data_IF_549354180980
#
_entry.id   IF_549354180980
#
_cell.length_a   1.000
_cell.length_b   1.000
_cell.length_c   1.000
_cell.angle_alpha   90.00
_cell.angle_beta   90.00
_cell.angle_gamma   90.00
#
_symmetry.space_group_name_H-M   'P 1'
#
loop_
_entity.id
_entity.type
_entity.pdbx_description
1 polymer ?
#
# COMPACT_ATOMS: atom_id res chain seq x y z
N UNK A 1 -48.55 27.91 67.87
CA UNK A 1 -48.89 26.70 66.83
C UNK A 1 -48.69 27.52 65.37
N UNK A 2 -49.22 28.36 65.62
CA UNK A 2 -49.20 29.09 63.70
C UNK A 2 -47.85 29.40 63.24
N UNK A 3 -46.84 30.27 64.14
CA UNK A 3 -45.54 30.49 63.82
C UNK A 3 -44.53 28.87 63.74
N UNK A 4 -44.95 27.55 64.38
CA UNK A 4 -44.19 26.84 63.94
C UNK A 4 -44.25 26.37 62.36
N UNK A 5 -45.59 26.22 62.12
CA UNK A 5 -45.81 26.05 60.76
C UNK A 5 -45.32 26.85 59.45
N UNK A 6 -45.55 28.15 59.56
CA UNK A 6 -44.85 29.27 59.19
C UNK A 6 -43.49 28.83 58.51
N UNK A 7 -42.63 28.23 59.83
CA UNK A 7 -40.66 28.36 59.86
C UNK A 7 -41.09 26.56 58.66
N UNK A 8 -41.91 25.77 58.89
CA UNK A 8 -41.66 24.07 58.17
C UNK A 8 -41.72 25.07 56.65
N UNK A 9 -43.05 25.85 56.56
CA UNK A 9 -43.22 26.07 54.95
C UNK A 9 -42.14 27.05 54.59
N UNK A 10 -41.02 27.52 55.22
CA UNK A 10 -40.05 28.52 54.49
C UNK A 10 -38.55 27.61 54.51
N UNK A 11 -38.71 26.42 55.10
CA UNK A 11 -37.85 25.83 55.08
C UNK A 11 -37.82 24.51 53.92
N UNK A 12 -39.26 24.29 53.79
CA UNK A 12 -39.22 23.10 52.67
C UNK A 12 -38.90 24.03 51.26
N UNK A 13 -39.56 25.08 51.23
CA UNK A 13 -39.37 26.01 50.27
C UNK A 13 -37.89 26.46 49.95
N UNK A 14 -36.84 26.18 50.65
CA UNK A 14 -35.86 26.85 50.64
C UNK A 14 -34.85 25.59 50.05
N UNK A 15 -35.62 24.28 50.75
CA UNK A 15 -34.72 23.24 49.92
C UNK A 15 -35.29 22.41 48.91
N UNK A 16 -36.62 22.82 48.04
CA UNK A 16 -36.50 22.88 47.11
C UNK A 16 -36.03 23.56 45.85
N UNK A 17 -36.56 24.93 46.31
CA UNK A 17 -35.83 25.83 45.36
C UNK A 17 -33.91 25.69 45.03
N UNK A 18 -33.31 25.40 46.13
CA UNK A 18 -31.85 24.48 46.04
C UNK A 18 -31.77 23.38 45.46
N UNK A 19 -32.90 22.83 45.48
CA UNK A 19 -32.80 21.22 44.46
C UNK A 19 -33.14 21.22 42.88
N UNK A 20 -33.58 22.34 43.04
CA UNK A 20 -34.53 23.15 41.40
C UNK A 20 -33.05 24.11 40.91
N UNK A 21 -32.21 24.56 41.61
CA UNK A 21 -31.30 25.40 40.69
C UNK A 21 -30.05 24.95 40.84
N UNK A 22 -29.62 23.46 41.47
CA UNK A 22 -28.45 22.15 41.43
C UNK A 22 -28.92 21.56 40.19
N UNK A 23 -29.96 21.18 39.44
CA UNK A 23 -31.10 20.25 38.65
C UNK A 23 -30.50 21.21 37.49
N UNK A 24 -30.95 22.46 37.21
CA UNK A 24 -30.84 23.53 36.08
C UNK A 24 -29.46 23.52 36.25
N UNK A 25 -28.03 23.83 36.61
CA UNK A 25 -26.82 23.68 36.86
C UNK A 25 -26.25 22.61 36.41
N UNK A 26 -26.58 21.25 36.83
CA UNK A 26 -26.20 20.00 36.06
C UNK A 26 -26.67 19.62 34.71
N UNK A 27 -27.88 20.13 33.97
CA UNK A 27 -29.05 20.33 32.75
C UNK A 27 -27.87 21.25 32.06
N UNK A 28 -27.32 22.36 32.51
CA UNK A 28 -26.66 23.29 31.20
C UNK A 28 -25.38 22.67 31.29
N UNK A 29 -24.77 21.96 32.36
CA UNK A 29 -23.02 21.33 32.25
C UNK A 29 -23.13 20.63 31.22
N UNK A 30 -24.15 19.61 31.79
CA UNK A 30 -24.55 18.49 30.52
C UNK A 30 -24.38 18.74 28.90
N UNK A 31 -25.30 19.98 28.52
CA UNK A 31 -25.41 20.17 27.29
C UNK A 31 -23.91 20.83 27.02
N UNK A 32 -23.10 21.44 27.77
CA UNK A 32 -21.94 21.87 27.37
C UNK A 32 -20.78 20.83 27.65
N UNK A 33 -21.08 20.05 28.05
CA UNK A 33 -19.91 18.66 27.69
C UNK A 33 -20.40 18.02 27.22
N UNK A 34 -22.00 17.51 26.41
CA UNK A 34 -22.06 17.25 25.24
C UNK A 34 -22.08 17.94 23.74
N UNK A 35 -21.63 19.25 23.88
CA UNK A 35 -21.34 20.21 23.06
C UNK A 35 -19.89 19.78 22.64
N UNK A 36 -19.05 20.21 23.57
CA UNK A 36 -17.73 19.59 23.78
C UNK A 36 -17.56 18.25 23.17
N UNK A 37 -18.17 17.32 23.88
CA UNK A 37 -17.75 16.03 22.73
C UNK A 37 -18.31 16.17 21.56
N UNK A 38 -19.28 16.54 20.76
CA UNK A 38 -19.33 16.71 19.44
C UNK A 38 -18.55 17.13 19.02
N UNK A 39 -18.03 18.37 19.33
CA UNK A 39 -17.02 19.32 18.93
C UNK A 39 -15.81 18.30 18.56
N UNK A 40 -15.22 17.71 19.71
CA UNK A 40 -14.24 16.64 19.49
C UNK A 40 -14.12 15.89 18.65
N UNK A 41 -15.15 15.22 18.68
CA UNK A 41 -15.80 13.91 17.35
C UNK A 41 -15.58 14.37 15.89
N UNK A 42 -16.34 15.42 15.85
CA UNK A 42 -16.28 16.06 14.44
C UNK A 42 -15.01 16.54 14.15
N UNK A 43 -13.73 17.13 14.79
CA UNK A 43 -12.68 17.35 14.54
C UNK A 43 -11.73 16.15 14.51
N UNK A 44 -11.65 14.65 15.16
CA UNK A 44 -11.13 13.86 15.22
C UNK A 44 -11.77 13.14 13.58
N UNK A 45 -13.15 13.24 13.25
CA UNK A 45 -13.50 12.69 12.05
C UNK A 45 -12.85 13.80 11.13
N UNK A 46 -12.67 14.82 10.96
CA UNK A 46 -11.70 16.02 10.20
C UNK A 46 -10.32 15.99 9.99
N UNK A 47 -9.67 15.20 11.16
CA UNK A 47 -8.62 15.12 10.74
C UNK A 47 -8.40 13.71 10.50
N UNK A 48 -8.88 12.48 10.61
CA UNK A 48 -9.07 11.17 10.09
C UNK A 48 -9.60 11.43 8.59
N UNK A 49 -9.96 11.95 8.03
CA UNK A 49 -10.29 12.37 6.66
C UNK A 49 -9.11 13.28 6.03
N UNK A 50 -8.18 14.48 6.67
CA UNK A 50 -7.44 14.85 6.45
C UNK A 50 -6.28 13.62 6.25
N UNK A 51 -5.91 12.89 7.13
CA UNK A 51 -4.78 11.71 7.23
C UNK A 51 -5.04 10.89 6.26
N UNK A 52 -6.71 10.34 5.73
CA UNK A 52 -6.76 9.50 4.59
C UNK A 52 -6.49 10.47 3.17
N UNK A 53 -6.41 11.54 3.15
CA UNK A 53 -6.38 12.51 2.26
C UNK A 53 -4.68 12.55 1.96
N UNK A 54 -4.09 13.09 2.88
CA UNK A 54 -2.30 13.11 3.12
C UNK A 54 -1.85 11.39 2.68
N UNK A 55 -2.14 10.75 2.76
CA UNK A 55 -1.88 8.93 2.59
C UNK A 55 -2.10 9.09 1.17
N UNK A 56 -3.57 9.08 0.73
CA UNK A 56 -3.59 9.05 -0.97
C UNK A 56 -2.35 10.13 -1.90
N UNK A 57 -2.33 10.99 -1.48
CA UNK A 57 -1.64 12.43 -1.35
C UNK A 57 0.00 11.70 -1.57
N UNK A 58 0.06 11.53 -0.60
CA UNK A 58 1.71 10.66 -0.37
C UNK A 58 1.37 9.72 -1.54
N UNK A 59 0.77 8.96 -1.28
CA UNK A 59 1.10 7.65 -2.39
C UNK A 59 0.91 7.94 -4.05
N UNK A 60 0.58 9.32 -4.03
CA UNK A 60 1.02 9.84 -5.64
C UNK A 60 1.84 10.43 -5.91
N UNK A 61 2.48 10.76 -4.76
CA UNK A 61 3.91 11.52 -4.96
C UNK A 61 5.10 10.53 -5.07
N UNK A 62 4.75 9.14 -4.74
CA UNK A 62 6.14 7.70 -5.44
C UNK A 62 6.23 7.76 -6.56
N UNK A 63 5.90 7.98 -7.35
CA UNK A 63 5.70 8.33 -9.39
C UNK A 63 6.99 8.89 -9.22
N UNK A 64 8.20 8.82 -8.77
CA UNK A 64 9.53 8.90 -9.57
C UNK A 64 9.75 10.25 -9.90
N UNK A 65 10.45 11.05 -9.37
CA UNK A 65 11.71 11.99 -9.57
C UNK A 65 12.33 11.46 -9.43
N UNK A 66 12.35 10.31 -10.83
CA UNK A 66 14.08 9.61 -11.27
C UNK A 66 15.17 9.99 -10.70
N UNK A 67 15.40 9.79 -9.67
CA UNK A 67 17.56 9.74 -9.00
C UNK A 67 17.97 8.14 -9.78
N UNK A 68 18.80 8.27 -10.00
CA UNK A 68 19.45 6.87 -10.70
C UNK A 68 19.77 5.69 -9.94
N UNK A 69 19.89 6.02 -8.80
CA UNK A 69 19.95 5.28 -7.65
C UNK A 69 18.78 4.44 -7.21
N UNK A 70 17.12 4.61 -7.53
CA UNK A 70 15.90 4.48 -7.05
C UNK A 70 15.56 2.71 -6.91
N UNK A 71 15.85 2.17 -5.61
CA UNK A 71 15.49 0.84 -5.19
C UNK A 71 13.90 1.03 -5.66
N UNK A 72 13.62 0.22 -6.59
CA UNK A 72 11.71 0.26 -6.53
C UNK A 72 11.33 -0.83 -5.87
N UNK A 73 10.70 -0.45 -4.79
CA UNK A 73 10.14 -1.47 -3.97
C UNK A 73 8.73 -1.69 -4.65
N UNK A 74 8.52 -3.08 -4.89
CA UNK A 74 7.11 -3.61 -5.98
C UNK A 74 6.41 -4.11 -5.22
N UNK A 75 6.78 -4.53 -4.24
CA UNK A 75 6.08 -5.31 -2.70
C UNK A 75 4.97 -4.60 -1.83
N UNK A 76 4.41 -3.29 -2.03
CA UNK A 76 3.43 -3.24 -0.50
C UNK A 76 2.30 -2.71 -1.21
N UNK A 77 1.30 -3.40 -1.20
CA UNK A 77 -0.05 -3.17 -1.41
C UNK A 77 -0.89 -2.18 -2.81
N UNK A 78 -0.59 -2.52 -3.54
CA UNK A 78 -1.34 -1.73 -5.06
C UNK A 78 -1.89 -2.72 -5.76
N UNK A 79 -2.84 -3.51 -5.60
CA UNK A 79 -3.66 -4.07 -6.44
C UNK A 79 -4.70 -3.04 -7.22
N UNK A 80 -4.26 -2.14 -8.36
CA UNK A 80 -4.52 -1.25 -9.20
C UNK A 80 -4.99 -2.05 -9.57
N UNK A 81 -6.19 -2.04 -10.74
CA UNK A 81 -6.76 -2.52 -11.74
C UNK A 81 -6.59 -1.87 -12.89
N UNK A 82 -5.28 -1.21 -13.02
CA UNK A 82 -4.72 -1.00 -14.02
C UNK A 82 -3.80 -1.59 -15.18
N UNK A 83 -3.71 -1.58 -16.44
CA UNK A 83 -2.67 -2.55 -17.32
C UNK A 83 -1.49 -1.85 -17.01
N UNK A 84 -0.65 -2.20 -16.51
CA UNK A 84 0.98 -1.53 -16.16
C UNK A 84 1.70 -2.36 -17.22
N UNK A 85 2.39 -1.01 -18.13
CA UNK A 85 3.57 -1.32 -18.70
C UNK A 85 4.47 -1.22 -18.51
N UNK A 86 5.37 -2.45 -18.54
CA UNK A 86 7.14 -2.52 -18.11
C UNK A 86 8.06 -2.02 -19.19
N UNK A 87 8.70 -1.24 -19.02
CA UNK A 87 9.44 -0.80 -20.53
C UNK A 87 10.90 -1.05 -19.64
N UNK A 88 11.85 -1.42 -20.57
CA UNK A 88 13.31 -1.64 -20.22
C UNK A 88 14.07 -1.14 -21.34
N UNK A 89 14.87 -0.27 -20.87
CA UNK A 89 16.10 0.52 -21.60
C UNK A 89 17.23 -0.01 -21.47
N UNK A 90 18.08 -0.30 -22.12
CA UNK A 90 19.59 -1.04 -22.36
C UNK A 90 19.92 0.07 -23.33
N UNK A 91 21.16 -0.22 -22.84
CA UNK A 91 22.73 0.95 -23.59
C UNK A 91 23.77 -0.32 -23.10
N UNK A 92 24.66 -0.45 -24.37
CA UNK A 92 25.97 -1.01 -24.29
C UNK A 92 27.30 -0.33 -24.37
N UNK A 93 28.35 -0.63 -23.99
CA UNK A 93 29.22 0.04 -23.72
C UNK A 93 29.58 1.01 -24.87
N UNK A 94 28.86 1.03 -26.17
CA UNK A 94 29.40 1.81 -27.36
C UNK A 94 28.35 2.86 -27.42
N UNK A 95 27.40 2.64 -26.36
CA UNK A 95 26.44 3.82 -26.14
C UNK A 95 25.26 3.44 -27.57
N UNK A 96 25.00 2.52 -27.95
CA UNK A 96 23.92 1.95 -28.28
C UNK A 96 22.90 1.65 -27.71
N UNK A 97 21.11 2.50 -27.84
CA UNK A 97 20.75 2.03 -26.88
C UNK A 97 19.74 0.95 -27.24
N UNK A 98 18.88 -0.01 -27.08
CA UNK A 98 17.95 -0.69 -27.16
C UNK A 98 16.36 -0.73 -26.15
N UNK A 99 15.42 -0.77 -26.41
CA UNK A 99 14.59 -0.96 -25.52
C UNK A 99 13.93 -2.32 -25.55
N UNK A 100 12.77 -2.87 -24.49
CA UNK A 100 11.96 -3.50 -24.15
C UNK A 100 10.51 -3.49 -23.69
N UNK A 101 9.60 -3.27 -24.46
CA UNK A 101 8.20 -2.72 -23.44
C UNK A 101 7.03 -4.08 -23.30
N UNK A 102 6.45 -4.42 -22.44
CA UNK A 102 5.55 -5.62 -22.14
C UNK A 102 4.14 -4.72 -21.62
N UNK A 103 3.05 -5.02 -22.45
CA UNK A 103 2.20 -4.72 -21.66
C UNK A 103 1.50 -5.30 -20.68
N UNK A 104 0.55 -5.31 -19.87
CA UNK A 104 -0.12 -5.93 -18.69
C UNK A 104 1.24 -6.50 -18.16
N UNK A 105 1.93 -5.43 -17.42
CA UNK A 105 3.35 -6.35 -16.55
C UNK A 105 2.44 -6.47 -15.35
N UNK A 106 2.40 -7.33 -14.80
CA UNK A 106 1.84 -7.89 -13.11
C UNK A 106 2.87 -8.54 -12.46
N UNK A 107 2.89 -8.26 -10.98
CA UNK A 107 3.76 -8.57 -10.28
C UNK A 107 2.37 -9.31 -9.09
N UNK A 108 3.23 -10.62 -8.83
CA UNK A 108 2.29 -11.42 -7.61
C UNK A 108 2.41 -10.75 -6.61
N UNK A 109 1.97 -11.18 -5.27
CA UNK A 109 1.90 -10.85 -3.88
C UNK A 109 2.89 -11.51 -3.40
N UNK A 110 3.47 -11.48 -2.15
CA UNK A 110 4.32 -12.26 -1.34
C UNK A 110 4.19 -13.83 -1.54
N UNK A 111 2.33 -13.94 -1.42
CA UNK A 111 2.17 -15.34 -1.37
C UNK A 111 1.83 -16.25 -2.37
N UNK A 112 2.06 -15.03 -3.59
CA UNK A 112 2.39 -15.88 -4.74
C UNK A 112 3.96 -15.82 -5.40
N UNK A 113 5.04 -15.52 -4.68
CA UNK A 113 6.39 -15.37 -4.23
C UNK A 113 6.69 -14.31 -5.23
N UNK A 114 6.16 -13.61 -5.94
CA UNK A 114 5.77 -11.98 -6.63
C UNK A 114 6.44 -12.86 -8.21
N UNK A 115 5.37 -13.75 -8.65
CA UNK A 115 5.19 -14.43 -9.69
C UNK A 115 5.09 -13.34 -10.76
N UNK A 116 5.74 -13.07 -11.81
CA UNK A 116 6.03 -12.36 -13.17
C UNK A 116 5.00 -12.65 -13.97
N UNK A 117 4.35 -11.82 -14.58
CA UNK A 117 3.28 -11.97 -15.66
C UNK A 117 3.33 -10.75 -16.55
N UNK A 118 3.77 -11.00 -17.88
CA UNK A 118 4.07 -10.26 -18.88
C UNK A 118 2.79 -10.78 -20.15
N UNK A 119 2.14 -9.26 -20.52
CA UNK A 119 1.57 -9.87 -22.07
C UNK A 119 2.83 -9.12 -23.35
N UNK A 120 1.92 -8.51 -24.25
CA UNK A 120 2.38 -8.16 -24.87
C UNK A 120 3.64 -7.21 -25.56
N UNK A 121 4.86 -8.11 -26.05
CA UNK A 121 5.78 -7.20 -26.10
C UNK A 121 5.98 -6.88 -27.51
N UNK A 122 6.47 -5.28 -27.03
CA UNK A 122 6.99 -4.64 -28.09
C UNK A 122 8.87 -3.92 -28.51
N UNK A 123 9.42 -3.31 -29.01
CA UNK A 123 10.55 -2.82 -28.93
C UNK A 123 11.70 -3.42 -29.63
N UNK A 124 13.02 -2.98 -30.07
CA UNK A 124 14.58 -3.40 -30.77
C UNK A 124 15.19 -3.66 -29.88
N UNK A 125 15.26 -4.79 -28.34
CA UNK A 125 16.11 -5.23 -27.51
C UNK A 125 15.77 -6.69 -27.83
N UNK A 126 14.72 -7.10 -28.76
CA UNK A 126 14.13 -8.49 -28.66
C UNK A 126 13.97 -9.01 -27.34
N UNK A 127 12.62 -10.04 -27.39
CA UNK A 127 11.40 -10.65 -26.55
C UNK A 127 12.48 -11.45 -25.58
N UNK A 128 13.59 -11.34 -25.01
CA UNK A 128 14.08 -11.70 -23.74
C UNK A 128 13.33 -12.53 -22.67
N UNK A 129 12.07 -12.00 -22.18
CA UNK A 129 11.13 -12.37 -20.79
C UNK A 129 10.26 -13.42 -21.48
N UNK A 130 10.08 -13.44 -22.86
CA UNK A 130 9.36 -14.82 -23.33
C UNK A 130 9.58 -15.74 -23.50
N UNK A 131 11.16 -15.77 -23.52
CA UNK A 131 12.14 -16.90 -23.93
C UNK A 131 12.31 -17.11 -25.66
N UNK A 132 11.66 -16.82 -26.50
CA UNK A 132 10.52 -16.61 -27.71
C UNK A 132 12.10 -17.29 -28.88
N UNK A 133 13.31 -16.87 -28.98
CA UNK A 133 14.21 -16.73 -29.79
C UNK A 133 14.07 -18.27 -30.62
N UNK A 134 13.87 -19.36 -29.53
CA UNK A 134 14.08 -20.87 -30.09
C UNK A 134 12.86 -21.81 -29.45
N UNK A 135 11.72 -22.44 -30.39
CA UNK A 135 10.98 -23.65 -29.82
C UNK A 135 11.55 -24.22 -28.90
N UNK A 136 12.80 -24.74 -28.80
CA UNK A 136 13.31 -25.99 -28.19
C UNK A 136 13.96 -25.50 -26.61
N UNK A 137 13.89 -23.90 -26.82
CA UNK A 137 14.60 -23.43 -25.03
C UNK A 137 13.39 -22.95 -24.34
N UNK A 138 12.34 -22.08 -25.02
CA UNK A 138 11.20 -21.24 -24.68
C UNK A 138 11.21 -21.91 -23.21
N UNK A 139 11.27 -23.22 -23.38
CA UNK A 139 10.05 -24.11 -21.79
C UNK A 139 11.45 -23.65 -20.88
N UNK A 140 12.39 -23.69 -20.65
CA UNK A 140 13.51 -23.36 -19.86
C UNK A 140 13.71 -22.06 -19.57
N UNK A 141 13.63 -20.91 -20.64
CA UNK A 141 14.41 -19.61 -20.89
C UNK A 141 12.79 -18.78 -20.58
N UNK A 142 11.53 -18.97 -20.58
CA UNK A 142 11.22 -17.90 -20.71
C UNK A 142 10.78 -17.61 -19.14
N UNK A 143 10.86 -16.55 -18.67
CA UNK A 143 10.22 -15.89 -17.22
C UNK A 143 8.81 -15.82 -17.12
N UNK A 144 7.71 -15.97 -18.07
CA UNK A 144 6.76 -15.73 -17.94
C UNK A 144 6.30 -16.86 -16.88
N UNK A 145 5.45 -16.04 -15.18
CA UNK A 145 4.91 -16.83 -14.45
C UNK A 145 5.65 -17.72 -13.64
N UNK A 146 6.92 -17.23 -14.03
CA UNK A 146 8.40 -17.36 -12.91
C UNK A 146 7.96 -16.80 -11.73
N UNK A 147 8.48 -17.51 -10.79
CA UNK A 147 8.83 -17.10 -8.82
C UNK A 147 9.99 -16.05 -9.01
N UNK A 148 9.06 -15.19 -7.95
CA UNK A 148 11.03 -14.65 -7.55
C UNK A 148 11.57 -15.54 -6.62
N UNK A 149 12.93 -15.65 -7.18
CA UNK A 149 14.24 -16.82 -6.30
C UNK A 149 15.23 -15.81 -5.50
N UNK A 150 15.89 -15.94 -5.12
CA UNK A 150 17.41 -15.21 -3.98
C UNK A 150 17.93 -16.58 -3.30
N UNK A 151 19.01 -16.39 -3.23
CA UNK A 151 20.14 -17.50 -2.67
C UNK A 151 19.86 -17.65 -1.19
N UNK A 152 18.32 -17.30 -0.40
CA UNK A 152 17.91 -17.92 0.39
C UNK A 152 16.77 -18.50 0.46
N UNK A 153 16.10 -18.20 -0.92
CA UNK A 153 14.78 -18.51 -1.07
C UNK A 153 14.95 -18.65 -2.80
N UNK A 154 14.82 -20.31 -2.98
CA UNK A 154 14.77 -21.08 -4.21
C UNK A 154 13.65 -21.58 -4.89
N UNK A 155 13.09 -20.67 -5.84
CA UNK A 155 11.35 -20.73 -6.54
C UNK A 155 11.57 -21.11 -8.12
N UNK A 156 12.84 -21.44 -8.74
CA UNK A 156 13.40 -21.95 -9.37
C UNK A 156 12.78 -23.15 -10.34
N UNK A 157 12.92 -23.46 -11.57
CA UNK A 157 12.91 -24.76 -11.84
C UNK A 157 14.20 -25.84 -12.35
N UNK A 158 15.18 -25.07 -11.65
CA UNK A 158 16.29 -26.16 -12.07
C UNK A 158 16.45 -26.98 -10.23
N UNK A 159 17.56 -27.86 -10.69
CA UNK A 159 17.97 -28.64 -9.37
C UNK A 159 18.80 -28.22 -8.30
N UNK A 160 19.61 -27.32 -9.23
CA UNK A 160 20.25 -26.24 -8.13
C UNK A 160 19.75 -24.90 -7.76
N UNK A 161 20.52 -23.89 -7.32
CA UNK A 161 19.52 -22.89 -7.06
C UNK A 161 20.62 -21.59 -8.15
N UNK A 162 19.69 -21.24 -9.01
CA UNK A 162 20.12 -20.13 -10.01
C UNK A 162 20.90 -18.67 -9.32
N UNK A 163 19.38 -18.05 -8.64
CA UNK A 163 19.52 -17.12 -7.85
C UNK A 163 21.16 -17.33 -6.87
N UNK A 164 21.59 -18.25 -6.26
CA UNK A 164 23.13 -18.81 -5.26
C UNK A 164 24.32 -18.23 -6.59
N UNK A 165 24.11 -19.20 -7.94
CA UNK A 165 25.17 -19.48 -9.01
C UNK A 165 25.15 -17.64 -9.47
N UNK A 166 24.56 -17.31 -9.78
CA UNK A 166 24.71 -15.90 -10.93
C UNK A 166 24.84 -14.69 -9.72
N UNK A 167 24.66 -14.92 -8.51
CA UNK A 167 24.25 -14.62 -7.24
C UNK A 167 23.46 -12.90 -7.39
N UNK A 168 22.05 -13.32 -7.50
CA UNK A 168 20.87 -11.91 -7.91
C UNK A 168 20.11 -12.73 -7.78
N UNK A 169 18.68 -11.98 -7.61
CA UNK A 169 17.79 -11.45 -7.10
C UNK A 169 16.82 -11.65 -8.77
N UNK A 170 16.18 -13.31 -9.51
CA UNK A 170 15.26 -12.78 -10.12
C UNK A 170 14.17 -13.54 -10.57
N UNK A 171 12.98 -13.51 -11.59
CA UNK A 171 12.34 -14.44 -12.54
C UNK A 171 13.37 -15.71 -12.65
N UNK A 172 14.13 -16.77 -11.78
CA UNK A 172 14.26 -17.80 -12.92
C UNK A 172 13.43 -18.77 -13.02
N UNK A 173 13.76 -19.26 -14.65
CA UNK A 173 13.27 -20.62 -14.82
C UNK A 173 14.57 -21.70 -14.89
N UNK A 174 14.60 -22.18 -15.26
CA UNK A 174 15.98 -23.68 -15.28
C UNK A 174 17.52 -22.57 -15.29
N UNK A 175 17.36 -21.05 -15.97
CA UNK A 175 18.33 -20.25 -16.11
C UNK A 175 17.80 -19.13 -16.62
N UNK A 176 18.49 -17.96 -16.60
CA UNK A 176 18.47 -16.78 -16.81
C UNK A 176 18.67 -16.97 -18.34
N UNK A 177 17.92 -15.62 -19.32
CA UNK A 177 18.50 -15.84 -20.81
C UNK A 177 19.83 -14.69 -21.29
N UNK A 178 19.98 -13.74 -19.81
CA UNK A 178 20.90 -12.95 -19.98
C UNK A 178 22.55 -13.30 -19.86
N UNK A 179 22.95 -14.68 -20.05
CA UNK A 179 23.89 -15.19 -19.82
C UNK A 179 24.61 -15.71 -20.71
N UNK A 180 25.32 -14.42 -20.93
CA UNK A 180 26.06 -14.08 -22.07
C UNK A 180 27.87 -14.28 -22.17
#
# INVERSE_FOLDING_TARGET
MAKMFSFILVTTALIMSREISALEDCAQEQVRLRAQVHLLETRVKQQQVKIKQLLQENEVQFLDKGDENTVIDLGSKRQYAEDYTLKIDLEDFEKNSRYAQYKNFKVGDEKNFYELNIGEYSGTAGDSLAGNFHPEVQWWASHQRMKFSTWDRDHDNYEGNCAEEDQSGWWFNRFDVLRA
#
